data_IF_661200767078
#
_entry.id   IF_661200767078
#
_cell.length_a   1.000
_cell.length_b   1.000
_cell.length_c   1.000
_cell.angle_alpha   90.00
_cell.angle_beta   90.00
_cell.angle_gamma   90.00
#
_symmetry.space_group_name_H-M   'P 1'
#
loop_
_entity.id
_entity.type
_entity.pdbx_description
1 polymer ?
#
# COMPACT_ATOMS: atom_id res chain seq x y z
N UNK A 1 -15.32 21.16 6.05
CA UNK A 1 -13.74 20.35 5.29
C UNK A 1 -14.64 18.74 5.76
N UNK A 2 -14.21 17.97 5.49
CA UNK A 2 -15.65 16.67 5.31
C UNK A 2 -14.72 15.68 6.35
N UNK A 3 -15.08 15.09 7.03
CA UNK A 3 -14.88 14.18 8.34
C UNK A 3 -13.57 13.04 7.47
N UNK A 4 -12.93 12.49 7.95
CA UNK A 4 -12.28 11.11 7.56
C UNK A 4 -12.96 10.29 6.88
N UNK A 5 -14.23 10.09 7.52
CA UNK A 5 -15.35 8.70 7.52
C UNK A 5 -15.98 9.31 6.34
N UNK A 6 -16.36 10.69 6.19
CA UNK A 6 -16.79 10.74 5.07
C UNK A 6 -15.99 10.88 3.72
N UNK A 7 -14.98 11.09 4.00
CA UNK A 7 -14.20 11.31 2.61
C UNK A 7 -14.09 9.59 1.97
N UNK A 8 -14.08 8.55 3.29
CA UNK A 8 -13.43 7.43 3.21
C UNK A 8 -15.14 6.88 2.43
N UNK A 9 -16.37 7.14 2.86
CA UNK A 9 -17.43 6.65 2.50
C UNK A 9 -17.54 6.92 0.88
N UNK A 10 -17.20 8.17 1.03
CA UNK A 10 -17.11 8.66 -0.66
C UNK A 10 -16.33 8.18 -2.10
N UNK A 11 -15.36 7.88 -1.49
CA UNK A 11 -14.15 7.50 -2.31
C UNK A 11 -14.45 6.01 -3.22
N UNK A 12 -14.53 6.21 -4.28
CA UNK A 12 -14.76 5.23 -5.57
C UNK A 12 -13.39 4.14 -5.28
N UNK A 13 -13.57 3.00 -4.86
CA UNK A 13 -13.23 1.73 -4.77
C UNK A 13 -12.57 1.47 -6.47
N UNK A 14 -11.05 1.14 -6.54
CA UNK A 14 -11.32 0.38 -8.06
C UNK A 14 -11.31 -1.14 -7.84
N UNK A 15 -11.75 -2.31 -8.50
CA UNK A 15 -11.41 -3.70 -8.72
C UNK A 15 -9.60 -3.83 -8.17
N UNK A 16 -9.28 -4.59 -7.59
CA UNK A 16 -8.08 -4.95 -7.15
C UNK A 16 -7.36 -5.35 -8.90
N UNK A 17 -8.06 -5.89 -9.90
CA UNK A 17 -7.81 -6.22 -11.28
C UNK A 17 -7.40 -5.09 -12.06
N UNK A 18 -7.99 -3.74 -11.89
CA UNK A 18 -8.24 -2.98 -13.09
C UNK A 18 -6.59 -1.99 -12.25
N UNK A 19 -6.40 -2.18 -10.51
CA UNK A 19 -5.46 -1.63 -9.80
C UNK A 19 -3.74 -2.44 -10.36
N UNK A 20 -4.31 -3.48 -10.51
CA UNK A 20 -3.14 -4.08 -10.83
C UNK A 20 -2.48 -4.41 -12.59
N UNK A 21 -3.76 -4.06 -13.51
CA UNK A 21 -3.38 -3.84 -14.33
C UNK A 21 -2.62 -2.47 -15.12
N UNK A 22 -2.84 -1.19 -14.16
CA UNK A 22 -1.83 -0.46 -13.96
C UNK A 22 -0.10 -0.62 -13.75
N UNK A 23 0.05 -1.82 -13.22
CA UNK A 23 1.55 -1.98 -12.97
C UNK A 23 2.28 -3.11 -13.80
N UNK A 24 0.89 -4.04 -15.40
CA UNK A 24 1.03 -4.74 -15.60
C UNK A 24 1.15 -6.01 -15.53
N UNK A 25 0.47 -6.22 -14.32
CA UNK A 25 0.04 -7.51 -13.53
C UNK A 25 -1.08 -8.02 -14.24
N UNK A 26 -1.19 -8.96 -15.24
CA UNK A 26 -2.60 -10.07 -15.23
C UNK A 26 -3.28 -10.51 -14.29
N UNK A 27 -4.37 -10.34 -14.40
CA UNK A 27 -5.25 -11.54 -13.41
C UNK A 27 -4.74 -12.88 -13.06
N UNK A 28 -4.18 -13.59 -14.62
CA UNK A 28 -3.89 -15.22 -13.80
C UNK A 28 -2.26 -14.77 -12.83
N UNK A 29 -1.94 -13.49 -12.56
CA UNK A 29 -1.13 -13.60 -11.71
C UNK A 29 -1.51 -12.97 -9.84
N UNK A 30 -2.48 -13.63 -9.74
CA UNK A 30 -3.73 -12.71 -8.66
C UNK A 30 -4.33 -13.78 -8.37
N UNK A 31 -4.29 -14.20 -7.30
CA UNK A 31 -5.20 -14.71 -6.31
C UNK A 31 -6.11 -13.79 -5.56
N UNK A 32 -7.44 -13.94 -5.96
CA UNK A 32 -8.24 -12.73 -5.38
C UNK A 32 -8.99 -13.29 -4.33
N UNK A 33 -9.25 -12.28 -3.43
CA UNK A 33 -9.89 -12.21 -2.11
C UNK A 33 -11.13 -11.30 -2.44
N UNK A 34 -12.43 -11.73 -2.93
CA UNK A 34 -13.12 -10.68 -3.56
C UNK A 34 -13.20 -9.63 -4.38
N UNK A 35 -13.39 -8.33 -4.39
CA UNK A 35 -13.05 -8.01 -5.51
C UNK A 35 -12.04 -6.87 -5.33
N UNK A 36 -11.49 -6.12 -4.30
CA UNK A 36 -10.90 -5.36 -3.95
C UNK A 36 -9.93 -5.71 -2.75
N UNK A 37 -8.93 -6.98 -2.89
CA UNK A 37 -8.46 -7.50 -2.22
C UNK A 37 -7.47 -8.52 -3.14
N UNK A 38 -6.22 -8.74 -3.17
CA UNK A 38 -5.74 -10.04 -4.00
C UNK A 38 -4.00 -10.30 -3.54
N UNK A 39 -3.84 -11.38 -3.41
CA UNK A 39 -2.44 -11.83 -3.62
C UNK A 39 -1.56 -12.01 -4.52
N UNK A 40 -0.66 -11.56 -4.88
CA UNK A 40 0.29 -11.63 -6.37
C UNK A 40 0.66 -13.41 -5.88
N UNK A 41 0.87 -14.32 -7.17
CA UNK A 41 1.19 -15.35 -7.63
C UNK A 41 2.49 -15.83 -7.07
N UNK A 42 3.40 -16.58 -6.55
CA UNK A 42 4.54 -17.52 -6.46
C UNK A 42 5.28 -17.52 -7.96
N UNK A 43 4.66 -17.55 -8.65
CA UNK A 43 4.52 -17.25 -10.15
C UNK A 43 5.30 -15.92 -10.89
N UNK A 44 4.26 -15.00 -10.25
CA UNK A 44 4.91 -13.46 -10.46
C UNK A 44 6.37 -13.31 -9.83
N UNK A 45 6.33 -13.30 -8.50
CA UNK A 45 7.14 -13.37 -7.97
C UNK A 45 8.82 -13.76 -8.41
N UNK A 46 8.42 -14.94 -9.24
CA UNK A 46 9.85 -15.77 -9.40
C UNK A 46 10.21 -15.20 -10.69
N UNK A 47 9.04 -14.96 -11.77
CA UNK A 47 9.08 -14.31 -13.23
C UNK A 47 9.91 -12.80 -13.00
N UNK A 48 9.52 -12.21 -11.81
CA UNK A 48 10.34 -10.88 -11.67
C UNK A 48 11.34 -10.63 -10.78
N UNK A 49 12.04 -11.89 -10.59
CA UNK A 49 12.86 -11.99 -9.43
C UNK A 49 14.20 -11.75 -10.01
N UNK A 50 14.22 -11.80 -11.20
CA UNK A 50 16.14 -11.29 -11.98
C UNK A 50 15.47 -10.28 -13.07
N UNK A 51 15.00 -9.30 -12.52
CA UNK A 51 14.98 -8.25 -13.55
C UNK A 51 14.98 -7.16 -12.86
N UNK A 52 15.69 -5.71 -13.02
CA UNK A 52 16.32 -4.94 -12.96
C UNK A 52 15.42 -4.14 -11.80
N UNK A 53 15.65 -3.94 -10.69
CA UNK A 53 15.25 -3.62 -9.35
C UNK A 53 15.01 -1.80 -9.70
N UNK A 54 13.70 -1.41 -9.09
CA UNK A 54 13.24 -0.08 -9.52
C UNK A 54 14.01 0.81 -8.63
N UNK A 55 13.67 1.98 -8.14
CA UNK A 55 13.80 2.76 -6.72
C UNK A 55 13.49 2.69 -5.57
N UNK A 56 13.96 2.34 -4.48
CA UNK A 56 13.08 2.09 -2.85
C UNK A 56 13.62 3.70 -2.75
N UNK A 57 12.22 4.08 -1.84
CA UNK A 57 12.47 4.87 -1.07
C UNK A 57 11.68 4.86 0.23
N UNK A 58 12.59 4.43 1.01
CA UNK A 58 12.19 4.73 2.34
C UNK A 58 11.56 5.88 3.12
N UNK A 59 10.69 5.24 3.61
CA UNK A 59 9.66 6.72 4.79
C UNK A 59 9.76 6.26 6.08
N UNK A 60 10.37 6.49 6.81
CA UNK A 60 10.33 6.56 8.68
C UNK A 60 10.22 7.59 9.42
N UNK A 61 10.62 7.19 10.47
CA UNK A 61 10.50 8.15 11.64
C UNK A 61 12.43 8.24 12.99
N UNK A 62 12.43 8.83 12.84
CA UNK A 62 13.72 9.00 13.96
C UNK A 62 13.30 7.82 15.66
N UNK A 63 12.40 8.71 15.48
CA UNK A 63 12.11 7.98 17.15
C UNK A 63 10.29 8.31 16.84
N UNK A 64 9.89 7.21 17.80
CA UNK A 64 8.08 6.71 18.11
C UNK A 64 7.72 8.12 18.76
N UNK A 65 6.40 8.21 19.07
CA UNK A 65 5.72 9.00 19.24
C UNK A 65 4.18 8.22 19.45
N UNK A 66 3.35 9.13 20.66
CA UNK A 66 1.78 8.44 20.70
C UNK A 66 0.80 8.56 19.91
N UNK A 67 1.53 9.97 19.30
CA UNK A 67 0.54 10.74 18.43
C UNK A 67 0.70 10.30 17.05
N UNK A 68 1.61 9.31 16.69
CA UNK A 68 2.16 8.95 15.29
C UNK A 68 2.95 10.51 14.84
N UNK A 69 3.93 9.56 13.79
CA UNK A 69 4.94 10.65 13.24
C UNK A 69 4.52 10.88 11.90
N UNK A 70 3.18 10.31 11.33
CA UNK A 70 3.14 10.72 10.08
C UNK A 70 3.49 9.71 8.89
N UNK A 71 3.96 8.60 8.92
CA UNK A 71 5.19 7.86 8.27
C UNK A 71 3.99 7.28 6.98
N UNK A 72 3.07 6.93 7.68
CA UNK A 72 1.93 6.77 6.39
C UNK A 72 1.11 7.53 5.80
N UNK A 73 0.85 8.63 6.06
CA UNK A 73 0.32 9.83 5.52
C UNK A 73 1.60 10.30 4.87
N UNK A 74 2.42 10.32 4.61
CA UNK A 74 3.50 11.18 4.04
C UNK A 74 4.06 9.76 2.71
N UNK A 75 3.38 8.87 3.44
CA UNK A 75 4.03 7.42 2.01
C UNK A 75 2.42 7.42 0.99
N UNK A 76 1.52 7.43 1.39
CA UNK A 76 0.52 7.71 0.89
C UNK A 76 0.44 8.71 -0.03
N UNK A 77 0.85 9.96 0.23
CA UNK A 77 1.31 11.34 -0.11
C UNK A 77 2.20 11.05 -1.46
N UNK A 78 2.92 10.40 -0.75
CA UNK A 78 4.23 10.75 -1.99
C UNK A 78 3.60 9.67 -3.16
N UNK A 79 3.01 8.60 -3.01
CA UNK A 79 2.77 7.56 -3.99
C UNK A 79 1.87 8.26 -4.85
N UNK A 80 0.93 9.25 -4.25
CA UNK A 80 -0.18 9.82 -5.01
C UNK A 80 0.51 10.63 -6.23
N UNK A 81 1.78 11.62 -5.79
CA UNK A 81 2.23 12.76 -5.85
C UNK A 81 2.88 11.89 -7.32
N UNK A 82 3.17 10.71 -7.10
CA UNK A 82 4.03 10.55 -8.11
C UNK A 82 2.92 9.75 -9.21
N UNK A 83 1.90 9.33 -9.09
CA UNK A 83 0.83 9.21 -10.20
C UNK A 83 0.30 10.53 -10.61
N UNK A 84 0.52 11.43 -10.08
CA UNK A 84 0.31 12.96 -10.74
C UNK A 84 1.62 13.11 -11.77
N UNK A 85 2.17 12.86 -11.39
CA UNK A 85 3.94 12.98 -12.35
C UNK A 85 3.14 12.18 -13.46
N UNK A 86 2.69 11.04 -13.61
CA UNK A 86 2.79 10.49 -14.34
C UNK A 86 3.86 9.01 -14.22
N UNK A 87 4.31 8.62 -13.30
CA UNK A 87 5.24 7.71 -12.68
C UNK A 87 4.88 6.39 -11.94
N UNK A 88 5.38 5.37 -12.04
CA UNK A 88 4.90 4.31 -11.89
C UNK A 88 5.09 4.19 -10.52
N UNK A 89 4.74 3.90 -9.43
CA UNK A 89 4.87 3.55 -8.18
C UNK A 89 3.80 2.75 -7.55
N UNK A 90 4.64 2.00 -6.67
CA UNK A 90 3.99 0.71 -6.11
C UNK A 90 4.03 1.24 -4.11
N UNK A 91 2.84 1.39 -3.91
CA UNK A 91 3.24 1.31 -1.94
C UNK A 91 3.05 0.72 -1.28
N UNK A 92 4.34 0.58 -0.10
CA UNK A 92 4.25 -0.47 0.49
C UNK A 92 3.83 0.27 2.12
N UNK A 93 2.62 -0.35 2.52
CA UNK A 93 2.72 0.32 3.78
C UNK A 93 3.25 -1.30 5.18
N UNK A 94 3.11 -0.92 6.44
CA UNK A 94 3.15 -1.83 8.06
C UNK A 94 1.51 -2.22 7.50
N UNK A 95 1.44 -2.74 7.92
CA UNK A 95 -0.17 -3.56 8.26
C UNK A 95 -0.89 -2.15 9.07
N UNK A 96 -2.03 -1.30 8.77
CA UNK A 96 -2.71 -0.49 9.62
C UNK A 96 -3.66 -1.42 11.04
N UNK A 97 -3.45 -1.03 11.78
CA UNK A 97 -4.44 -1.85 12.35
C UNK A 97 -5.41 -0.67 12.76
N UNK A 98 -6.94 -1.33 12.96
CA UNK A 98 -8.32 -0.67 12.97
C UNK A 98 -8.06 -0.51 14.36
N UNK A 99 -8.04 -1.31 15.29
CA UNK A 99 -8.39 -1.11 16.74
C UNK A 99 -7.51 -0.05 17.65
N UNK A 100 -7.87 0.42 18.34
CA UNK A 100 -6.95 1.14 19.51
C UNK A 100 -5.77 0.47 20.13
N UNK A 101 -6.69 -1.03 20.81
CA UNK A 101 -5.06 -1.57 20.77
C UNK A 101 -4.48 -2.37 20.63
N UNK A 102 -4.74 -2.75 18.92
CA UNK A 102 -4.27 -3.50 17.71
C UNK A 102 -3.24 -2.26 17.55
N UNK A 103 -3.81 -1.11 17.27
CA UNK A 103 -2.99 -0.36 16.77
C UNK A 103 -1.93 0.52 17.46
N UNK A 104 -1.62 0.66 18.88
CA UNK A 104 -0.95 0.53 19.72
C UNK A 104 0.12 -0.40 19.69
N UNK A 105 -0.11 -1.17 19.23
CA UNK A 105 0.33 -3.07 19.70
C UNK A 105 1.05 -2.77 17.79
N UNK A 106 0.43 -3.20 16.96
CA UNK A 106 0.76 -3.94 16.25
C UNK A 106 1.71 -2.86 15.01
N UNK A 107 1.35 -1.45 15.65
CA UNK A 107 2.18 -0.26 14.85
C UNK A 107 4.12 -0.42 15.01
N UNK A 108 3.99 -0.90 16.81
CA UNK A 108 5.49 -0.91 16.42
C UNK A 108 5.74 -2.10 15.72
N UNK A 109 5.29 -2.82 15.54
CA UNK A 109 6.04 -3.96 14.88
C UNK A 109 6.18 -3.92 13.18
N UNK A 110 7.56 -4.07 12.81
CA UNK A 110 7.66 -4.00 11.49
C UNK A 110 6.99 -5.65 10.60
N UNK A 111 5.56 -5.40 9.82
CA UNK A 111 5.41 -6.02 9.02
C UNK A 111 5.97 -6.10 7.45
N UNK A 112 6.45 -7.19 6.71
CA UNK A 112 6.15 -7.18 5.65
C UNK A 112 5.31 -6.37 4.84
N UNK A 113 5.50 -5.52 4.09
CA UNK A 113 4.72 -4.52 3.61
C UNK A 113 3.87 -5.47 2.38
N UNK A 114 2.76 -5.52 2.39
CA UNK A 114 2.05 -6.78 1.43
C UNK A 114 1.37 -5.10 0.44
N UNK A 115 1.56 -5.51 -0.78
CA UNK A 115 1.76 -5.05 -1.80
C UNK A 115 0.15 -5.21 -2.28
#
# INVERSE_FOLDING_TARGET
>A
MKSDIQIAQEAEMLPIKEVAEKLGIGEDDLELYGKYKAKLSDELIERVKDQPDGKLILVTAINPTPAGEGKTTTSVGLGQAFGRLGKKAVIALREPSLGPVSYTHLRAHETEADL
#
